data_IF_934456735831
#
_entry.id   IF_934456735831
#
_cell.length_a   1.000
_cell.length_b   1.000
_cell.length_c   1.000
_cell.angle_alpha   90.00
_cell.angle_beta   90.00
_cell.angle_gamma   90.00
#
_symmetry.space_group_name_H-M   'P 1'
#
loop_
_entity.id
_entity.type
_entity.pdbx_description
1 polymer ?
#
# COMPACT_ATOMS: atom_id res chain seq x y z
N UNK A 1 -5.80 3.10 28.39
CA UNK A 1 -4.78 3.05 27.29
C UNK A 1 -4.95 3.88 26.06
N UNK A 2 -4.62 4.41 25.55
CA UNK A 2 -5.01 5.20 24.15
C UNK A 2 -4.71 4.06 23.13
N UNK A 3 -5.55 3.60 22.15
CA UNK A 3 -5.88 2.53 20.76
C UNK A 3 -5.76 3.01 19.86
N UNK A 4 -5.82 2.19 18.80
CA UNK A 4 -5.41 2.20 17.15
C UNK A 4 -6.24 1.17 16.82
N UNK A 5 -7.28 1.87 15.47
CA UNK A 5 -7.88 1.31 15.08
C UNK A 5 -8.00 1.49 13.44
N UNK A 6 -7.58 -0.05 13.17
CA UNK A 6 -7.43 -0.27 11.79
C UNK A 6 -8.89 -0.77 11.21
N UNK A 7 -9.20 -0.08 10.19
CA UNK A 7 -10.29 -0.96 9.46
C UNK A 7 -10.25 -1.45 8.09
N UNK A 8 -10.64 -2.34 7.69
CA UNK A 8 -10.13 -2.96 6.31
C UNK A 8 -11.43 -3.86 5.38
N UNK A 9 -11.37 -3.80 4.04
CA UNK A 9 -12.79 -4.40 3.39
C UNK A 9 -12.09 -5.58 3.57
N UNK A 10 -13.17 -6.51 3.07
CA UNK A 10 -13.51 -7.76 3.49
C UNK A 10 -12.61 -8.53 1.69
N UNK A 11 -11.73 -9.51 1.61
CA UNK A 11 -11.24 -9.85 0.29
C UNK A 11 -12.17 -11.38 -0.08
N UNK A 12 -12.01 -10.75 -1.72
CA UNK A 12 -12.49 -12.28 -2.18
C UNK A 12 -12.27 -13.45 -2.15
N UNK A 13 -10.79 -13.30 -2.23
CA UNK A 13 -9.92 -14.89 -1.68
C UNK A 13 -10.14 -14.94 -0.13
N UNK A 14 -10.48 -16.23 -0.27
CA UNK A 14 -10.55 -16.55 1.82
C UNK A 14 -9.81 -17.76 1.12
N UNK A 15 -9.46 -18.62 2.56
CA UNK A 15 -9.35 -20.09 3.02
C UNK A 15 -10.64 -20.66 3.17
N UNK A 16 -10.56 -22.03 2.61
CA UNK A 16 -11.83 -22.95 2.71
C UNK A 16 -11.57 -23.93 3.81
N UNK A 17 -10.83 -24.18 4.01
CA UNK A 17 -10.30 -25.25 5.04
C UNK A 17 -11.03 -25.84 5.65
N UNK A 18 -11.18 -24.53 6.64
CA UNK A 18 -12.33 -25.01 7.92
C UNK A 18 -13.16 -24.29 7.59
N UNK A 19 -14.75 -25.10 8.59
CA UNK A 19 -15.74 -24.87 8.72
C UNK A 19 -15.86 -23.06 8.67
N UNK A 20 -15.01 -22.89 10.44
CA UNK A 20 -15.33 -21.29 11.25
C UNK A 20 -14.01 -20.97 11.22
N UNK A 21 -13.51 -19.76 11.21
CA UNK A 21 -12.27 -19.14 11.19
C UNK A 21 -12.46 -17.82 11.61
N UNK A 22 -11.35 -17.25 12.37
CA UNK A 22 -11.67 -15.79 13.14
C UNK A 22 -11.47 -14.97 11.48
N UNK A 23 -11.80 -13.90 11.60
CA UNK A 23 -12.10 -13.37 9.87
C UNK A 23 -10.78 -12.68 9.74
N UNK A 24 -9.71 -12.47 10.64
CA UNK A 24 -8.49 -12.45 10.29
C UNK A 24 -7.33 -13.10 9.28
N UNK A 25 -7.75 -14.35 9.94
CA UNK A 25 -7.30 -15.88 9.29
C UNK A 25 -8.06 -16.19 7.77
N UNK A 26 -9.23 -15.94 8.11
CA UNK A 26 -10.45 -16.15 6.83
C UNK A 26 -10.22 -15.38 5.73
N UNK A 27 -9.83 -14.31 5.67
CA UNK A 27 -9.72 -13.56 4.37
C UNK A 27 -8.21 -13.97 4.47
N UNK A 28 -8.03 -13.68 2.67
CA UNK A 28 -6.65 -14.32 2.13
C UNK A 28 -5.85 -12.95 0.86
N UNK A 29 -6.52 -11.85 1.36
CA UNK A 29 -6.10 -10.85 0.35
C UNK A 29 -4.60 -10.25 0.82
N UNK A 30 -4.35 -9.45 -0.08
CA UNK A 30 -2.77 -8.83 0.53
C UNK A 30 -2.68 -8.29 1.64
N UNK A 31 -3.92 -7.55 1.77
CA UNK A 31 -3.73 -6.74 2.83
C UNK A 31 -3.38 -7.35 4.55
N UNK A 32 -4.58 -8.26 4.15
CA UNK A 32 -4.68 -9.14 5.20
C UNK A 32 -3.15 -9.95 5.75
N UNK A 33 -2.15 -10.23 4.67
CA UNK A 33 -1.07 -10.94 4.75
C UNK A 33 -0.23 -10.11 5.50
N UNK A 34 -0.36 -8.97 5.23
CA UNK A 34 0.37 -7.54 5.62
C UNK A 34 0.23 -7.58 7.11
N UNK A 35 -1.21 -7.59 7.08
CA UNK A 35 -1.57 -7.62 9.03
C UNK A 35 -1.16 -8.48 9.58
N UNK A 36 -1.81 -9.79 9.08
CA UNK A 36 -1.02 -11.40 10.02
C UNK A 36 0.25 -11.26 10.33
N UNK A 37 1.49 -11.11 9.13
CA UNK A 37 2.47 -10.83 9.22
C UNK A 37 3.05 -9.94 11.02
N UNK A 38 2.49 -8.38 10.08
CA UNK A 38 3.16 -7.33 11.40
C UNK A 38 2.45 -7.99 13.04
N UNK A 39 1.13 -8.50 13.19
CA UNK A 39 0.63 -9.56 14.48
C UNK A 39 1.49 -10.95 14.80
N UNK A 40 2.07 -11.65 13.85
CA UNK A 40 2.89 -12.22 14.80
C UNK A 40 4.63 -11.84 14.89
N UNK A 41 4.54 -10.54 14.90
CA UNK A 41 6.16 -9.74 14.86
C UNK A 41 6.11 -9.06 15.75
N UNK A 42 4.98 -8.25 16.56
CA UNK A 42 4.93 -6.90 17.17
C UNK A 42 3.55 -7.44 18.26
N UNK A 43 3.76 -7.15 19.49
CA UNK A 43 2.72 -6.76 20.57
C UNK A 43 1.63 -5.57 19.76
N UNK A 44 0.62 -6.22 19.87
CA UNK A 44 -0.65 -5.56 19.14
C UNK A 44 -1.73 -5.26 20.30
N UNK A 45 -1.72 -5.28 21.43
CA UNK A 45 -2.64 -4.70 22.30
C UNK A 45 -3.27 -3.36 22.13
N UNK A 46 -2.57 -2.34 21.77
CA UNK A 46 -2.58 -1.57 21.09
C UNK A 46 -3.80 -1.03 20.07
N UNK A 47 -3.91 -2.29 19.33
CA UNK A 47 -4.31 -1.80 18.30
C UNK A 47 -5.66 -3.39 18.35
N UNK A 48 -7.06 -2.26 17.50
CA UNK A 48 -8.26 -2.84 17.27
C UNK A 48 -8.03 -3.01 15.82
N UNK A 49 -8.32 -4.45 15.62
CA UNK A 49 -8.90 -4.81 13.79
C UNK A 49 -10.33 -5.06 13.47
N UNK A 50 -11.02 -3.72 12.81
CA UNK A 50 -12.11 -4.61 12.02
C UNK A 50 -12.33 -4.55 11.06
N UNK A 51 -13.00 -5.52 10.22
CA UNK A 51 -13.17 -5.80 8.86
C UNK A 51 -14.48 -5.59 8.29
N UNK A 52 -14.91 -4.59 7.16
CA UNK A 52 -15.89 -4.23 6.82
C UNK A 52 -16.38 -5.46 5.77
N UNK A 53 -16.80 -6.26 6.14
CA UNK A 53 -17.63 -7.90 5.33
C UNK A 53 -19.12 -7.09 4.38
N UNK A 54 -19.27 -7.79 3.08
CA UNK A 54 -20.54 -7.70 2.57
C UNK A 54 -21.34 -8.20 2.75
N UNK A 55 -20.90 -9.32 3.75
CA UNK A 55 -22.10 -10.70 4.23
C UNK A 55 -22.71 -10.16 5.70
N UNK A 56 -21.58 -9.70 6.57
CA UNK A 56 -21.86 -9.70 8.15
C UNK A 56 -21.64 -7.89 8.48
N UNK A 57 -21.45 -7.24 7.38
CA UNK A 57 -21.22 -5.49 8.16
C UNK A 57 -19.78 -5.60 8.17
N UNK A 58 -19.93 -4.97 9.74
CA UNK A 58 -18.11 -4.43 10.75
C UNK A 58 -18.15 -5.25 11.68
N UNK A 59 -17.22 -6.28 11.71
CA UNK A 59 -17.21 -7.32 12.08
C UNK A 59 -15.54 -7.01 13.11
N UNK A 60 -15.65 -8.15 14.63
CA UNK A 60 -13.65 -7.69 14.93
C UNK A 60 -13.18 -9.17 14.19
N UNK A 61 -12.01 -8.96 14.01
CA UNK A 61 -10.56 -9.35 13.36
C UNK A 61 -10.78 -10.90 14.26
N UNK A 62 -10.85 -10.91 15.11
CA UNK A 62 -11.32 -12.26 16.02
C UNK A 62 -12.65 -12.89 15.96
N UNK A 63 -13.81 -12.48 14.90
CA UNK A 63 -14.90 -12.82 14.95
C UNK A 63 -15.05 -14.22 14.18
N UNK A 64 -15.28 -15.39 14.54
CA UNK A 64 -15.59 -16.23 13.80
C UNK A 64 -16.32 -17.04 12.96
N UNK A 65 -15.82 -16.41 11.59
CA UNK A 65 -16.50 -16.68 9.98
C UNK A 65 -16.82 -18.01 9.50
N UNK A 66 -17.99 -18.25 8.92
CA UNK A 66 -17.58 -19.64 7.78
C UNK A 66 -17.22 -18.95 6.72
N UNK A 67 -16.68 -19.96 5.60
CA UNK A 67 -16.66 -19.62 4.54
C UNK A 67 -18.00 -19.02 3.53
N UNK A 68 -17.38 -17.89 2.97
CA UNK A 68 -18.73 -17.74 2.31
C UNK A 68 -18.63 -17.08 0.68
N UNK A 69 -19.19 -16.74 -0.36
CA UNK A 69 -19.11 -15.43 -1.43
C UNK A 69 -20.29 -14.86 -1.54
N UNK A 70 -19.75 -13.58 -1.07
CA UNK A 70 -20.84 -12.41 -1.14
C UNK A 70 -20.34 -11.67 -1.01
N UNK A 71 -20.02 -10.73 -2.67
CA UNK A 71 -19.58 -9.47 -2.90
C UNK A 71 -19.95 -8.17 -2.51
N UNK A 72 -19.38 -7.35 -1.74
CA UNK A 72 -20.05 -5.63 -2.08
C UNK A 72 -20.27 -5.10 -3.54
N UNK A 73 -21.42 -4.77 -3.45
CA UNK A 73 -22.25 -3.77 -4.76
C UNK A 73 -22.63 -2.95 -3.85
N UNK A 74 -23.19 -1.65 -4.79
CA UNK A 74 -24.13 -1.04 -4.14
C UNK A 74 -25.10 -0.71 -3.60
N UNK A 75 -25.71 -1.97 -4.63
CA UNK A 75 -26.99 -2.37 -3.76
C UNK A 75 -27.09 -2.60 -2.08
N UNK A 76 -26.07 -3.62 -1.91
CA UNK A 76 -25.43 -4.24 -0.73
C UNK A 76 -24.54 -3.36 0.73
N UNK A 77 -23.73 -2.75 -0.19
CA UNK A 77 -23.39 -1.12 0.76
C UNK A 77 -24.77 -0.16 1.42
N UNK A 78 -25.75 0.26 0.39
CA UNK A 78 -26.96 0.97 0.82
C UNK A 78 -27.66 -0.44 1.70
N UNK A 79 -27.61 -1.24 1.97
CA UNK A 79 -28.44 -2.31 2.88
C UNK A 79 -27.68 -2.48 3.99
N UNK A 80 -26.19 -2.50 4.46
CA UNK A 80 -25.30 -2.39 5.37
C UNK A 80 -25.24 -0.69 6.02
N UNK A 81 -25.60 0.05 5.20
CA UNK A 81 -25.29 1.12 5.58
C UNK A 81 -24.65 1.63 6.86
N UNK A 82 -26.51 1.65 7.48
CA UNK A 82 -27.19 1.86 8.49
C UNK A 82 -26.79 1.55 9.74
N UNK A 83 -26.64 0.28 9.42
CA UNK A 83 -26.00 -0.79 10.66
C UNK A 83 -24.34 -0.77 10.98
N UNK A 84 -23.55 -0.94 9.15
CA UNK A 84 -22.24 -0.43 10.06
C UNK A 84 -21.93 0.76 10.52
N UNK A 85 -22.61 2.40 9.96
CA UNK A 85 -22.27 3.52 10.63
C UNK A 85 -23.01 3.45 11.93
N UNK A 86 -23.77 2.73 12.36
CA UNK A 86 -24.45 2.69 13.93
C UNK A 86 -22.97 2.35 14.62
N UNK A 87 -22.81 0.53 13.86
CA UNK A 87 -21.44 0.22 14.85
C UNK A 87 -19.81 1.23 14.76
N UNK A 88 -19.85 1.70 14.05
CA UNK A 88 -18.36 2.41 13.83
C UNK A 88 -18.98 3.65 14.73
N UNK A 89 -20.14 4.14 14.92
CA UNK A 89 -20.03 5.72 15.89
C UNK A 89 -19.82 4.84 17.24
N UNK A 90 -20.34 3.16 17.61
CA UNK A 90 -20.35 2.42 18.88
C UNK A 90 -18.99 2.59 19.06
N UNK A 91 -18.14 2.29 18.40
CA UNK A 91 -17.17 1.84 18.35
C UNK A 91 -16.37 3.18 18.46
N UNK A 92 -16.30 4.30 17.90
CA UNK A 92 -15.58 5.63 18.02
C UNK A 92 -16.12 6.25 19.38
N UNK A 93 -17.17 5.90 20.24
CA UNK A 93 -17.39 6.20 21.20
C UNK A 93 -17.31 5.30 22.75
N UNK A 94 -17.53 4.33 22.48
CA UNK A 94 -16.84 3.35 23.61
C UNK A 94 -15.25 2.62 23.69
N UNK A 95 -14.35 3.08 22.64
CA UNK A 95 -12.75 3.08 22.57
C UNK A 95 -12.24 4.56 22.60
N UNK A 96 -11.23 4.36 23.67
CA UNK A 96 -10.38 5.41 23.64
C UNK A 96 -9.64 5.14 22.63
N UNK A 97 -10.20 5.95 21.02
CA UNK A 97 -9.01 5.92 19.85
C UNK A 97 -8.40 7.24 19.41
N UNK A 98 -7.13 7.17 19.46
CA UNK A 98 -6.56 8.56 18.54
C UNK A 98 -6.09 8.52 17.51
N UNK A 99 -6.24 7.44 16.62
CA UNK A 99 -6.02 7.50 15.34
C UNK A 99 -6.61 5.91 15.01
N UNK A 100 -7.60 6.38 13.54
CA UNK A 100 -7.91 5.22 13.14
C UNK A 100 -7.49 5.49 11.84
N UNK A 101 -6.71 3.86 11.10
CA UNK A 101 -6.83 3.75 9.55
C UNK A 101 -8.28 2.90 8.75
N UNK A 102 -8.50 3.79 7.84
CA UNK A 102 -9.54 3.48 6.78
C UNK A 102 -8.73 2.86 5.68
N UNK A 103 -8.52 1.79 5.63
CA UNK A 103 -7.79 0.77 4.10
C UNK A 103 -8.56 0.05 3.53
N UNK A 104 -9.09 0.61 2.35
CA UNK A 104 -10.40 -0.17 1.45
C UNK A 104 -10.57 0.50 0.77
N UNK A 105 -11.59 -0.40 -0.67
CA UNK A 105 -11.48 0.15 -2.05
C UNK A 105 -12.56 1.95 -1.66
N UNK A 106 -12.58 2.22 -2.91
CA UNK A 106 -13.91 3.13 -2.91
C UNK A 106 -14.83 2.92 -2.49
N UNK A 107 -15.93 2.18 -3.21
CA UNK A 107 -16.87 1.08 -3.07
C UNK A 107 -17.23 1.29 -1.48
N UNK A 108 -16.55 0.69 -0.91
CA UNK A 108 -16.37 0.21 0.91
C UNK A 108 -16.57 1.64 1.62
N UNK A 109 -15.74 2.44 1.03
CA UNK A 109 -15.40 4.07 1.89
C UNK A 109 -17.15 4.60 1.69
N UNK A 110 -18.01 4.53 0.54
CA UNK A 110 -19.00 5.42 0.99
C UNK A 110 -19.85 4.94 1.81
N UNK A 111 -19.57 4.05 2.54
CA UNK A 111 -20.49 3.92 3.50
C UNK A 111 -20.21 4.46 4.54
N UNK A 112 -19.27 5.38 5.04
CA UNK A 112 -18.71 5.73 6.44
C UNK A 112 -19.52 7.39 5.55
N UNK A 113 -20.16 7.34 4.99
CA UNK A 113 -20.08 9.31 4.73
C UNK A 113 -20.96 9.66 6.02
N UNK A 114 -21.32 9.44 6.74
CA UNK A 114 -22.25 10.25 8.07
C UNK A 114 -21.18 10.36 9.31
N UNK A 115 -20.41 9.89 9.41
CA UNK A 115 -19.01 10.15 10.58
C UNK A 115 -18.85 11.14 10.90
N UNK A 116 -18.92 12.29 10.56
CA UNK A 116 -17.93 13.89 10.99
C UNK A 116 -18.73 14.31 11.94
N UNK A 117 -19.81 14.18 12.23
CA UNK A 117 -20.46 14.21 13.67
C UNK A 117 -20.67 13.88 14.98
N UNK A 118 -19.74 12.31 14.73
CA UNK A 118 -19.53 11.81 15.44
C UNK A 118 -17.87 11.47 15.93
N UNK A 119 -17.30 12.07 15.30
CA UNK A 119 -15.53 12.32 15.83
C UNK A 119 -15.16 12.76 17.02
N UNK A 120 -14.16 12.11 17.90
CA UNK A 120 -14.12 13.00 19.21
C UNK A 120 -13.03 13.77 18.79
N UNK A 121 -13.06 14.98 19.17
CA UNK A 121 -12.04 15.98 18.70
C UNK A 121 -10.43 15.55 18.69
N UNK A 122 -10.07 14.47 19.34
CA UNK A 122 -8.71 14.09 19.10
C UNK A 122 -8.57 12.68 18.37
N UNK A 123 -9.30 12.49 17.64
CA UNK A 123 -9.35 11.15 16.57
C UNK A 123 -8.81 11.61 15.61
N UNK A 124 -7.48 11.24 14.86
CA UNK A 124 -6.82 11.30 13.26
C UNK A 124 -7.41 10.20 12.49
N UNK A 125 -7.87 10.62 12.16
CA UNK A 125 -8.74 9.44 10.58
C UNK A 125 -7.68 9.90 9.22
N UNK A 126 -7.07 8.59 8.84
CA UNK A 126 -6.64 8.23 8.07
C UNK A 126 -6.98 7.43 6.87
N UNK A 127 -7.00 7.64 5.42
CA UNK A 127 -7.73 7.13 4.43
C UNK A 127 -6.81 6.64 3.65
N UNK A 128 -6.57 5.89 3.76
CA UNK A 128 -5.44 4.59 2.24
C UNK A 128 -6.17 5.01 1.18
N UNK A 129 -5.56 6.20 0.02
CA UNK A 129 -5.96 6.22 -0.82
C UNK A 129 -4.79 6.00 -1.93
N UNK A 130 -5.35 6.25 -2.93
CA UNK A 130 -4.29 5.71 -4.60
C UNK A 130 -4.62 4.37 -4.82
N UNK A 131 -3.46 3.63 -5.66
CA UNK A 131 -3.45 2.13 -5.82
C UNK A 131 -3.26 1.39 -5.22
N UNK A 132 -3.65 -0.03 -4.78
CA UNK A 132 -3.01 -0.83 -4.34
C UNK A 132 -2.09 -0.78 -3.37
N UNK A 133 -0.60 -0.57 -4.39
CA UNK A 133 0.46 -0.77 -3.83
C UNK A 133 0.27 0.54 -3.24
N UNK A 134 0.17 1.79 -3.25
CA UNK A 134 0.12 3.05 -2.49
C UNK A 134 -0.60 2.45 -1.17
N UNK A 135 -1.63 2.13 -1.30
CA UNK A 135 -2.45 1.93 -0.12
C UNK A 135 -1.97 0.51 1.04
N UNK A 136 -0.94 0.08 0.70
CA UNK A 136 0.09 -1.10 1.53
C UNK A 136 0.94 -0.77 2.34
N UNK A 137 1.84 0.55 1.06
CA UNK A 137 2.54 1.43 1.88
C UNK A 137 2.18 2.33 2.69
N UNK A 138 0.82 2.92 2.63
CA UNK A 138 0.12 3.44 3.84
C UNK A 138 0.01 2.67 5.28
N UNK A 139 -0.65 1.55 4.93
CA UNK A 139 -0.83 0.57 5.85
C UNK A 139 0.35 0.12 6.02
N UNK A 140 1.66 -0.27 5.64
CA UNK A 140 2.61 -0.75 6.23
C UNK A 140 3.44 0.49 6.78
N UNK A 141 3.30 1.95 6.63
CA UNK A 141 3.99 2.67 7.43
C UNK A 141 3.20 2.93 8.37
N UNK A 142 1.49 3.02 8.64
CA UNK A 142 1.11 3.11 9.65
C UNK A 142 1.39 2.11 10.69
N UNK A 143 0.95 1.05 10.46
CA UNK A 143 1.46 0.08 11.40
C UNK A 143 2.93 -0.46 11.92
N UNK A 144 3.90 0.50 11.16
CA UNK A 144 5.36 -0.13 11.64
C UNK A 144 6.25 1.31 11.87
N UNK A 145 5.53 2.16 12.07
CA UNK A 145 5.98 3.79 11.95
C UNK A 145 6.70 3.87 10.54
N UNK A 146 7.23 2.91 10.03
CA UNK A 146 7.90 3.19 8.76
C UNK A 146 7.83 2.48 7.54
N UNK A 147 8.34 3.22 6.29
CA UNK A 147 8.34 2.52 5.02
C UNK A 147 8.88 1.34 4.90
N UNK A 148 7.96 -0.09 4.29
CA UNK A 148 8.19 -1.41 4.24
C UNK A 148 9.96 -1.47 3.31
N UNK A 149 11.33 -1.77 3.64
CA UNK A 149 12.08 -2.25 3.79
C UNK A 149 12.16 -2.32 2.34
N UNK A 150 11.52 -3.23 1.31
CA UNK A 150 11.53 -3.61 0.30
C UNK A 150 11.00 -2.19 -0.75
N UNK A 151 11.29 -1.39 -0.34
CA UNK A 151 10.67 -0.37 -0.94
C UNK A 151 12.07 0.50 -0.97
N UNK A 152 13.12 0.22 0.41
CA UNK A 152 14.73 0.82 0.50
C UNK A 152 15.44 -0.49 0.20
N UNK A 153 15.75 -1.31 -0.32
CA UNK A 153 16.25 -2.45 -0.08
C UNK A 153 17.16 -2.48 -1.61
N UNK A 154 18.20 -1.67 -0.63
CA UNK A 154 19.79 -2.15 -0.91
C UNK A 154 19.61 -3.27 -0.25
N UNK A 155 20.12 -4.43 -1.62
CA UNK A 155 21.30 -5.40 -0.74
C UNK A 155 22.45 -4.83 -0.34
N UNK A 156 22.72 -4.41 0.46
CA UNK A 156 24.42 -4.61 1.05
C UNK A 156 25.73 -5.00 0.33
N UNK A 157 25.38 -6.05 -0.59
CA UNK A 157 26.29 -7.04 -1.40
C UNK A 157 26.26 -6.59 -2.49
N UNK A 158 25.30 -5.46 -3.36
CA UNK A 158 25.32 -5.21 -4.84
C UNK A 158 26.62 -4.33 -5.08
N UNK A 159 27.61 -5.04 -5.71
CA UNK A 159 28.72 -4.52 -6.74
C UNK A 159 28.06 -2.84 -7.42
N UNK A 160 28.40 -1.97 -6.59
CA UNK A 160 27.85 -0.47 -7.35
C UNK A 160 28.91 -0.18 -8.17
N UNK A 161 27.72 -0.02 -9.23
CA UNK A 161 28.24 0.46 -10.81
C UNK A 161 28.00 -0.75 -12.17
N UNK A 162 27.64 -2.11 -11.82
CA UNK A 162 27.15 -3.11 -12.35
C UNK A 162 25.93 -3.70 -12.12
N UNK A 163 25.15 -3.57 -13.44
CA UNK A 163 23.28 -4.11 -13.14
C UNK A 163 23.50 -4.66 -14.15
N UNK A 164 21.70 -5.67 -13.93
CA UNK A 164 21.58 -6.61 -15.28
C UNK A 164 20.43 -6.75 -15.47
N UNK A 165 19.38 -6.24 -16.31
CA UNK A 165 17.98 -6.37 -16.63
C UNK A 165 17.58 -7.08 -18.20
N UNK A 166 16.81 -8.08 -17.34
CA UNK A 166 16.71 -8.95 -18.45
C UNK A 166 17.82 -9.85 -19.87
N UNK A 167 18.67 -9.48 -19.28
CA UNK A 167 19.65 -9.84 -20.06
C UNK A 167 21.07 -8.49 -20.68
N UNK A 168 20.39 -7.51 -20.49
CA UNK A 168 21.23 -6.09 -21.01
C UNK A 168 21.96 -5.75 -19.42
N UNK A 169 23.30 -5.92 -19.64
CA UNK A 169 24.41 -5.14 -18.35
C UNK A 169 24.36 -3.65 -19.01
N UNK A 170 24.30 -2.99 -18.04
CA UNK A 170 24.85 -1.78 -17.95
C UNK A 170 25.76 -1.45 -16.83
N UNK A 171 27.28 -1.12 -16.93
CA UNK A 171 28.12 -0.93 -16.68
C UNK A 171 28.58 0.60 -16.36
N UNK A 172 27.95 1.27 -15.11
CA UNK A 172 28.32 2.83 -15.54
C UNK A 172 27.90 3.56 -14.32
N UNK A 173 29.07 4.43 -14.04
CA UNK A 173 29.10 5.16 -13.24
C UNK A 173 28.01 6.10 -13.16
N UNK A 174 27.59 6.77 -12.00
CA UNK A 174 26.27 7.61 -11.25
C UNK A 174 26.49 8.84 -12.40
N UNK A 175 27.59 9.56 -12.65
CA UNK A 175 27.82 10.79 -13.47
C UNK A 175 27.45 10.63 -14.81
N UNK A 176 27.77 9.38 -15.49
CA UNK A 176 27.72 9.08 -16.83
C UNK A 176 25.81 8.56 -16.92
N UNK A 177 25.31 8.13 -15.80
CA UNK A 177 23.58 8.22 -15.67
C UNK A 177 23.02 9.36 -16.04
N UNK A 178 23.92 10.07 -15.36
CA UNK A 178 22.84 11.76 -15.33
C UNK A 178 23.24 12.32 -16.27
N UNK A 179 24.40 12.23 -17.22
CA UNK A 179 24.45 12.70 -18.02
C UNK A 179 23.63 12.29 -19.12
N UNK A 180 23.70 11.13 -19.40
CA UNK A 180 22.42 10.25 -20.41
C UNK A 180 21.08 10.85 -20.03
N UNK A 181 20.66 10.85 -18.99
CA UNK A 181 19.52 11.71 -18.50
C UNK A 181 19.19 12.90 -18.96
N UNK A 182 20.27 13.76 -18.66
CA UNK A 182 20.31 15.10 -19.17
C UNK A 182 20.01 15.18 -20.81
N UNK A 183 20.57 14.40 -21.38
CA UNK A 183 20.50 14.15 -22.70
C UNK A 183 19.32 14.23 -23.08
N UNK A 184 18.77 12.81 -22.63
CA UNK A 184 16.73 12.41 -23.11
C UNK A 184 16.13 13.31 -22.78
N UNK A 185 16.14 14.11 -21.74
CA UNK A 185 15.80 15.41 -21.58
C UNK A 185 15.93 16.44 -22.67
N UNK A 186 16.64 16.78 -23.11
CA UNK A 186 16.90 17.83 -23.83
C UNK A 186 16.62 17.49 -25.15
N UNK A 187 16.89 16.25 -25.60
CA UNK A 187 16.43 15.76 -27.04
C UNK A 187 14.79 15.31 -26.87
N UNK A 188 13.73 15.40 -25.82
CA UNK A 188 12.70 15.51 -25.19
C UNK A 188 12.41 13.54 -25.50
N UNK A 189 13.21 12.41 -25.50
CA UNK A 189 12.91 11.18 -25.47
C UNK A 189 11.85 10.94 -24.46
N UNK A 190 11.00 9.88 -25.23
CA UNK A 190 9.94 9.09 -24.41
C UNK A 190 9.09 10.31 -23.50
N UNK A 191 8.79 9.80 -22.38
CA UNK A 191 8.27 10.31 -21.70
C UNK A 191 8.63 10.32 -19.88
N UNK A 192 9.50 11.41 -19.55
CA UNK A 192 10.52 11.20 -18.23
C UNK A 192 9.60 11.52 -17.32
N UNK A 193 8.59 11.95 -17.61
CA UNK A 193 7.54 12.41 -16.04
C UNK A 193 6.62 11.60 -15.62
N UNK A 194 6.59 10.67 -16.71
CA UNK A 194 5.81 9.57 -15.99
C UNK A 194 5.81 8.80 -15.12
N UNK A 195 5.22 9.09 -13.82
CA UNK A 195 6.04 8.72 -12.37
C UNK A 195 4.54 8.74 -11.47
N UNK A 196 4.07 7.95 -10.38
CA UNK A 196 3.42 8.08 -9.79
C UNK A 196 3.77 8.50 -8.45
N UNK A 197 5.06 7.55 -7.92
CA UNK A 197 5.46 8.41 -6.38
C UNK A 197 6.69 7.92 -6.50
N UNK A 198 7.62 7.58 -7.14
CA UNK A 198 9.08 7.01 -7.21
C UNK A 198 9.79 7.92 -8.15
N UNK A 199 10.62 8.75 -8.02
CA UNK A 199 11.70 9.51 -8.64
C UNK A 199 13.18 9.41 -8.63
N UNK A 200 13.26 9.57 -9.69
CA UNK A 200 15.05 10.18 -9.74
C UNK A 200 14.98 11.52 -9.78
N UNK A 201 15.85 12.55 -9.60
CA UNK A 201 16.56 13.92 -9.34
C UNK A 201 17.57 13.72 -10.25
N UNK A 202 17.50 15.13 -11.44
CA UNK A 202 18.17 14.78 -12.47
C UNK A 202 18.28 16.63 -12.62
N UNK A 203 19.11 16.98 -11.74
CA UNK A 203 19.39 19.01 -11.94
C UNK A 203 17.97 19.28 -11.78
N UNK A 204 17.69 18.68 -10.58
CA UNK A 204 16.34 19.25 -9.80
C UNK A 204 14.92 19.00 -10.53
N UNK A 205 14.99 18.44 -11.44
CA UNK A 205 14.07 17.74 -12.35
C UNK A 205 13.60 16.41 -11.92
N UNK A 206 12.22 15.90 -11.36
CA UNK A 206 11.87 14.89 -10.35
C UNK A 206 11.57 13.59 -12.43
N UNK A 207 12.14 12.97 -12.43
CA UNK A 207 12.08 11.78 -13.68
C UNK A 207 11.73 10.56 -13.28
N UNK A 208 11.14 9.90 -14.31
CA UNK A 208 10.46 8.87 -13.86
C UNK A 208 12.00 6.98 -13.76
N UNK A 209 11.90 6.61 -12.91
CA UNK A 209 12.87 5.35 -12.83
C UNK A 209 13.00 4.76 -14.18
N UNK A 210 11.77 4.04 -14.15
CA UNK A 210 11.45 3.12 -15.74
C UNK A 210 11.78 4.02 -17.12
N UNK A 211 11.92 4.86 -17.18
CA UNK A 211 12.40 5.83 -17.96
C UNK A 211 13.53 5.82 -17.86
N UNK A 212 14.53 6.46 -17.43
CA UNK A 212 15.87 6.26 -16.95
C UNK A 212 16.37 4.62 -17.26
N UNK A 213 15.66 3.89 -17.29
CA UNK A 213 16.23 2.53 -17.23
C UNK A 213 15.90 2.29 -18.41
N UNK A 214 15.06 2.41 -19.40
CA UNK A 214 14.51 2.36 -20.86
C UNK A 214 15.76 3.24 -21.64
N UNK A 215 16.36 3.81 -21.48
CA UNK A 215 17.14 5.02 -21.08
C UNK A 215 18.60 4.47 -21.55
N UNK A 216 18.79 3.28 -20.32
CA UNK A 216 20.09 2.49 -20.41
C UNK A 216 20.28 1.42 -20.70
N UNK A 217 18.88 1.13 -21.15
CA UNK A 217 19.07 -0.51 -22.03
C UNK A 217 17.99 -0.64 -23.06
N UNK A 218 17.99 0.74 -23.35
CA UNK A 218 17.25 0.71 -25.04
C UNK A 218 15.88 -0.41 -24.40
N UNK A 219 15.38 -0.66 -23.61
CA UNK A 219 14.26 -1.87 -23.67
C UNK A 219 12.93 -0.62 -23.66
N UNK A 220 11.74 -0.94 -23.91
CA UNK A 220 10.50 -0.53 -23.55
C UNK A 220 10.26 -0.54 -22.57
N UNK A 221 9.92 0.71 -22.03
CA UNK A 221 9.14 0.91 -20.13
C UNK A 221 8.50 -0.40 -20.03
N UNK A 222 7.18 -1.00 -21.07
CA UNK A 222 6.36 -1.79 -20.77
C UNK A 222 6.57 -3.58 -20.58
N UNK A 223 7.85 -3.56 -20.68
CA UNK A 223 9.26 -4.72 -20.51
C UNK A 223 9.00 -5.49 -19.52
N UNK A 224 9.32 -3.88 -18.58
CA UNK A 224 9.61 -4.48 -17.26
C UNK A 224 8.43 -3.66 -16.29
N UNK A 225 8.80 -3.74 -14.84
CA UNK A 225 7.57 -3.55 -13.81
C UNK A 225 9.26 -2.40 -12.51
N UNK A 226 8.47 -1.17 -12.01
CA UNK A 226 9.06 -0.49 -11.64
C UNK A 226 10.07 -0.90 -10.76
N UNK A 227 9.55 -1.58 -9.58
CA UNK A 227 10.42 -2.51 -8.80
C UNK A 227 11.92 -2.78 -9.22
N UNK A 228 11.77 -3.77 -10.92
CA UNK A 228 12.83 -3.64 -11.84
C UNK A 228 13.76 -2.97 -11.69
N UNK A 229 12.84 -1.80 -12.52
CA UNK A 229 13.94 -0.12 -12.60
C UNK A 229 14.20 0.38 -11.37
N UNK A 230 13.87 0.51 -10.17
CA UNK A 230 14.55 1.19 -9.17
C UNK A 230 15.61 0.51 -8.31
N UNK A 231 15.38 -1.11 -8.70
CA UNK A 231 16.60 -2.07 -7.86
C UNK A 231 17.83 -2.10 -8.98
N UNK A 232 17.38 -1.66 -10.48
CA UNK A 232 18.64 -1.76 -10.93
C UNK A 232 19.49 -0.04 -10.97
N UNK A 233 18.76 0.85 -11.11
CA UNK A 233 19.44 2.16 -10.47
C UNK A 233 19.87 2.15 -9.61
N UNK A 234 19.26 1.63 -8.20
CA UNK A 234 20.45 1.27 -7.08
C UNK A 234 21.54 0.67 -6.97
N UNK A 235 21.20 -0.35 -7.91
CA UNK A 235 22.74 -1.03 -8.04
C UNK A 235 23.50 -0.03 -8.86
N UNK A 236 22.80 0.59 -9.73
CA UNK A 236 24.11 1.49 -10.35
C UNK A 236 24.74 3.03 -9.36
N UNK A 237 23.88 3.07 -8.21
CA UNK A 237 24.59 4.19 -7.20
C UNK A 237 23.38 5.48 -7.05
N UNK A 238 22.20 4.74 -8.29
CA UNK A 238 21.42 6.62 -8.10
C UNK A 238 20.44 6.06 -7.09
N UNK A 239 20.37 7.44 -6.66
CA UNK A 239 19.16 7.64 -5.37
C UNK A 239 18.15 7.86 -6.09
N UNK A 240 17.23 7.30 -5.01
CA UNK A 240 15.79 7.17 -5.77
C UNK A 240 14.86 7.64 -4.58
N UNK A 241 13.86 8.59 -4.75
CA UNK A 241 13.24 9.32 -3.90
C UNK A 241 11.51 9.03 -4.06
N UNK A 242 10.99 9.16 -3.22
CA UNK A 242 9.30 9.35 -3.25
C UNK A 242 8.49 10.07 -2.33
N UNK A 243 7.12 10.34 -3.19
CA UNK A 243 6.29 11.50 -2.55
C UNK A 243 5.34 10.69 -1.36
N UNK A 244 5.57 9.71 -0.85
CA UNK A 244 4.97 9.24 -0.13
C UNK A 244 5.18 9.50 1.75
#
# INVERSE_FOLDING_TARGET
MVKYLLIINCSKSKYSDVENLPAIERYNGVVFRVVRKFLRQQTSDHLDIFILSAKFGLISSHELIPNYDQKMDKKRSQEIQSSVNAKFCELLQTGVYNRCLLCMSQDYLQIFNEYKENITKNLIITIATGTIGKKLSILHQWLYGSTPEYLHTLKENTIKGKATLKGIEVNLGTSDILAIAKQGLMEGQGKPYNYQTWYVLVDDKKVSPKWLVSLLTGLPVSSFHSIKARQMLQQLGIEIYSDL
#
